data_IF_166434743969
#
_entry.id   IF_166434743969
#
_cell.length_a   1.000
_cell.length_b   1.000
_cell.length_c   1.000
_cell.angle_alpha   90.00
_cell.angle_beta   90.00
_cell.angle_gamma   90.00
#
_symmetry.space_group_name_H-M   'P 1'
#
loop_
_entity.id
_entity.type
_entity.pdbx_description
1 polymer ?
#
# COMPACT_ATOMS: atom_id res chain seq x y z
N UNK A 1 -10.46 17.83 4.80
CA UNK A 1 -11.52 16.94 5.60
C UNK A 1 -10.58 15.21 5.07
N UNK A 2 -10.15 14.47 5.92
CA UNK A 2 -9.49 13.14 5.41
C UNK A 2 -10.95 12.14 5.52
N UNK A 3 -10.95 10.91 4.32
CA UNK A 3 -10.30 11.58 3.38
C UNK A 3 -11.19 11.89 2.22
N UNK A 4 -10.77 12.30 1.21
CA UNK A 4 -11.37 12.90 0.08
C UNK A 4 -12.73 12.13 -0.28
N UNK A 5 -13.83 12.66 0.10
CA UNK A 5 -14.82 11.56 0.00
C UNK A 5 -15.79 11.91 -1.95
N UNK A 6 -15.50 12.89 -2.39
CA UNK A 6 -15.67 12.57 -3.80
C UNK A 6 -14.80 11.91 -4.57
N UNK A 7 -13.29 11.93 -3.92
CA UNK A 7 -12.41 11.23 -5.34
C UNK A 7 -13.06 9.43 -4.54
N UNK A 8 -13.55 8.97 -3.66
CA UNK A 8 -14.00 8.11 -2.82
C UNK A 8 -15.55 7.26 -3.87
N UNK A 9 -16.00 8.49 -4.37
CA UNK A 9 -17.76 8.32 -4.91
C UNK A 9 -16.82 8.10 -6.37
N UNK A 10 -15.81 8.90 -6.84
CA UNK A 10 -15.69 8.74 -8.45
C UNK A 10 -15.15 7.32 -8.46
N UNK A 11 -14.17 6.98 -8.28
CA UNK A 11 -13.45 5.57 -7.84
C UNK A 11 -14.13 4.43 -7.80
N UNK A 12 -15.02 4.23 -7.05
CA UNK A 12 -16.49 3.47 -6.85
C UNK A 12 -17.45 3.50 -8.09
N UNK A 13 -17.67 4.71 -8.50
CA UNK A 13 -18.40 4.51 -9.63
C UNK A 13 -17.48 4.06 -10.85
N UNK A 14 -16.12 4.44 -11.06
CA UNK A 14 -15.50 3.80 -12.32
C UNK A 14 -15.53 2.16 -11.56
N UNK A 15 -15.13 2.03 -10.41
CA UNK A 15 -14.52 0.72 -10.43
C UNK A 15 -16.09 -0.48 -10.84
N UNK A 16 -17.36 0.35 -10.64
CA UNK A 16 -18.52 -0.36 -10.87
C UNK A 16 -18.46 -0.52 -12.57
N UNK A 17 -18.67 0.68 -12.66
CA UNK A 17 -18.18 0.50 -14.71
C UNK A 17 -17.29 -0.61 -14.95
N UNK A 18 -16.12 -0.60 -14.59
CA UNK A 18 -15.52 -1.67 -15.00
C UNK A 18 -15.54 -3.47 -14.34
N UNK A 19 -16.40 -3.31 -13.28
CA UNK A 19 -16.65 -4.69 -13.16
C UNK A 19 -18.20 -5.37 -14.07
N UNK A 20 -18.84 -3.96 -14.32
CA UNK A 20 -20.24 -4.18 -15.19
C UNK A 20 -19.82 -4.85 -16.58
N UNK A 21 -19.03 -3.45 -17.14
CA UNK A 21 -18.92 -3.18 -18.85
C UNK A 21 -17.48 -3.35 -18.76
N UNK A 22 -16.67 -3.39 -18.08
CA UNK A 22 -15.32 -3.60 -18.49
C UNK A 22 -14.77 -5.06 -19.24
N UNK A 23 -15.40 -6.14 -19.09
CA UNK A 23 -15.76 -7.49 -20.13
C UNK A 23 -15.68 -7.20 -21.11
N UNK A 24 -16.92 -6.10 -21.19
CA UNK A 24 -17.78 -6.05 -22.20
C UNK A 24 -16.24 -5.27 -23.76
N UNK A 25 -15.58 -4.37 -23.15
CA UNK A 25 -15.22 -3.48 -23.55
C UNK A 25 -14.19 -2.76 -22.32
N UNK A 26 -12.88 -3.06 -22.86
CA UNK A 26 -11.44 -2.06 -21.96
C UNK A 26 -11.65 -0.57 -22.00
N UNK A 27 -12.51 0.07 -23.39
CA UNK A 27 -12.81 1.51 -23.38
C UNK A 27 -13.17 2.08 -21.96
N UNK A 28 -14.43 1.10 -21.13
CA UNK A 28 -15.30 1.55 -20.48
C UNK A 28 -14.20 1.90 -19.13
N UNK A 29 -13.30 0.33 -18.65
CA UNK A 29 -12.65 1.08 -17.43
C UNK A 29 -11.35 2.29 -17.69
N UNK A 30 -11.12 1.92 -18.91
CA UNK A 30 -9.93 3.36 -19.31
C UNK A 30 -10.95 4.33 -18.60
N UNK A 31 -11.90 4.84 -19.60
CA UNK A 31 -12.59 6.21 -19.65
C UNK A 31 -12.97 6.03 -17.73
N UNK A 32 -13.88 5.42 -17.34
CA UNK A 32 -13.63 5.25 -15.81
C UNK A 32 -13.02 6.07 -14.96
N UNK A 33 -11.81 5.25 -15.00
CA UNK A 33 -10.51 5.33 -14.04
C UNK A 33 -9.83 6.70 -14.63
N UNK A 34 -10.19 7.06 -15.73
CA UNK A 34 -9.40 8.41 -15.87
C UNK A 34 -10.15 9.37 -15.48
N UNK A 35 -11.32 9.50 -15.73
CA UNK A 35 -12.63 10.24 -14.97
C UNK A 35 -12.23 10.71 -13.63
N UNK A 36 -12.23 9.22 -12.93
CA UNK A 36 -12.09 9.77 -11.26
C UNK A 36 -10.74 10.15 -10.89
N UNK A 37 -9.30 9.69 -12.20
CA UNK A 37 -8.09 10.17 -11.52
C UNK A 37 -8.46 11.58 -11.79
N UNK A 38 -8.90 12.26 -12.56
CA UNK A 38 -9.34 13.72 -13.21
C UNK A 38 -10.32 14.23 -11.76
N UNK A 39 -10.86 13.68 -11.36
CA UNK A 39 -11.72 14.48 -10.54
C UNK A 39 -10.75 13.85 -8.90
N UNK A 40 -10.01 13.38 -8.86
CA UNK A 40 -8.98 13.21 -7.95
C UNK A 40 -7.94 14.83 -7.89
N UNK A 41 -7.27 14.56 -9.01
CA UNK A 41 -6.20 15.70 -9.60
C UNK A 41 -7.13 17.27 -9.08
N UNK A 42 -8.25 17.75 -9.46
CA UNK A 42 -8.78 18.51 -9.32
C UNK A 42 -9.23 18.83 -7.70
N UNK A 43 -9.14 18.13 -6.80
CA UNK A 43 -9.13 18.55 -5.51
C UNK A 43 -7.88 19.14 -5.05
N UNK A 44 -6.82 18.47 -5.62
CA UNK A 44 -5.49 18.67 -5.40
C UNK A 44 -5.63 19.96 -5.58
N UNK A 45 -5.98 20.38 -7.27
CA UNK A 45 -5.29 21.74 -8.09
C UNK A 45 -6.48 22.70 -6.94
N UNK A 46 -7.29 22.61 -6.63
CA UNK A 46 -8.59 23.48 -5.93
C UNK A 46 -8.10 23.44 -4.09
N UNK A 47 -6.83 23.20 -3.62
CA UNK A 47 -6.32 22.91 -2.63
C UNK A 47 -7.51 22.72 -1.63
N UNK A 48 -8.50 21.80 -1.47
CA UNK A 48 -9.34 20.86 -1.13
C UNK A 48 -8.93 19.93 0.09
N UNK A 49 -8.16 18.89 -0.95
CA UNK A 49 -7.08 17.94 -0.14
C UNK A 49 -5.92 17.65 -0.15
N UNK A 50 -5.18 17.02 0.36
CA UNK A 50 -3.82 16.50 0.14
C UNK A 50 -3.61 15.24 -0.95
N UNK A 51 -2.61 15.32 -1.57
CA UNK A 51 -2.55 13.47 -2.70
C UNK A 51 -2.79 12.56 -1.35
N UNK A 52 -2.79 12.43 -0.07
CA UNK A 52 -2.65 11.50 1.01
C UNK A 52 -4.33 11.46 0.67
N UNK A 53 -5.20 12.38 1.30
CA UNK A 53 -6.78 12.02 1.23
C UNK A 53 -7.83 11.61 -0.44
N UNK A 54 -6.82 12.24 -1.53
CA UNK A 54 -6.98 11.64 -2.56
C UNK A 54 -6.82 10.07 -2.47
N UNK A 55 -5.47 9.69 -2.13
CA UNK A 55 -5.13 8.39 -2.81
C UNK A 55 -5.80 7.29 -1.78
N UNK A 56 -6.52 7.83 -0.24
CA UNK A 56 -6.36 7.17 0.43
C UNK A 56 -8.49 6.86 -0.15
N UNK A 57 -9.08 7.86 -0.33
CA UNK A 57 -10.35 8.08 -1.01
C UNK A 57 -10.07 7.20 -2.41
N UNK A 58 -9.49 6.91 -2.71
CA UNK A 58 -9.76 6.36 -4.11
C UNK A 58 -9.38 4.74 -3.57
N UNK A 59 -8.50 4.82 -2.81
CA UNK A 59 -8.77 3.07 -2.20
C UNK A 59 -10.01 2.07 -1.84
N UNK A 60 -10.49 3.47 -0.95
CA UNK A 60 -11.39 3.06 -0.38
C UNK A 60 -12.17 3.23 -1.46
N UNK A 61 -12.94 3.73 -2.36
CA UNK A 61 -14.22 3.77 -3.56
C UNK A 61 -13.98 2.44 -3.87
N UNK A 62 -12.96 2.32 -4.34
CA UNK A 62 -12.41 0.84 -5.28
C UNK A 62 -12.69 -0.65 -3.87
N UNK A 63 -12.45 -0.46 -2.91
CA UNK A 63 -12.45 -1.39 -1.56
C UNK A 63 -13.97 -1.66 -1.70
N UNK A 64 -14.33 -0.59 -1.29
CA UNK A 64 -16.31 -0.55 -1.21
C UNK A 64 -16.57 -1.63 -2.31
N UNK A 65 -16.55 -1.45 -3.69
CA UNK A 65 -17.10 -2.18 -4.56
C UNK A 65 -16.92 -3.18 -4.86
N UNK A 66 -15.28 -3.86 -4.75
CA UNK A 66 -15.26 -5.11 -4.49
C UNK A 66 -15.24 -5.59 -3.31
N UNK A 67 -16.07 -5.08 -2.22
CA UNK A 67 -16.05 -6.00 -0.95
C UNK A 67 -17.89 -5.96 -1.32
N UNK A 68 -18.44 -5.02 -1.76
CA UNK A 68 -19.74 -5.14 -2.24
C UNK A 68 -20.13 -6.51 -3.33
N UNK A 69 -19.82 -6.52 -3.73
CA UNK A 69 -19.56 -7.57 -5.04
C UNK A 69 -19.79 -9.27 -4.33
N UNK A 70 -18.01 -9.08 -3.62
CA UNK A 70 -18.01 -10.27 -2.59
C UNK A 70 -19.14 -10.74 -1.84
N UNK A 71 -19.19 -9.43 -0.80
CA UNK A 71 -20.68 -10.18 -0.01
C UNK A 71 -21.80 -10.54 -0.67
N UNK A 72 -22.12 -9.87 -1.68
CA UNK A 72 -23.21 -10.41 -2.77
C UNK A 72 -23.25 -11.46 -3.22
N UNK A 73 -21.57 -12.24 -3.37
CA UNK A 73 -21.98 -13.47 -4.20
C UNK A 73 -21.79 -14.09 -2.68
N UNK A 74 -21.28 -14.08 -1.72
CA UNK A 74 -21.49 -14.83 -0.74
C UNK A 74 -22.74 -15.57 -0.21
N UNK A 75 -23.95 -14.11 0.18
CA UNK A 75 -25.29 -13.77 0.71
C UNK A 75 -25.83 -14.89 -0.60
N UNK A 76 -25.61 -14.68 -1.54
CA UNK A 76 -27.00 -15.08 -2.71
C UNK A 76 -26.98 -16.07 -3.45
N UNK A 77 -25.23 -16.97 -2.98
CA UNK A 77 -24.96 -17.91 -3.84
C UNK A 77 -25.16 -17.94 -5.09
N UNK A 78 -25.41 -17.19 -5.81
CA UNK A 78 -24.86 -16.79 -7.11
C UNK A 78 -24.31 -17.21 -8.01
N UNK A 79 -24.34 -17.97 -9.08
CA UNK A 79 -23.49 -18.84 -10.50
C UNK A 79 -22.07 -18.48 -10.78
N UNK A 80 -22.09 -17.80 -10.50
CA UNK A 80 -20.51 -16.95 -10.75
C UNK A 80 -19.23 -17.65 -9.54
N UNK A 81 -19.45 -18.60 -8.67
CA UNK A 81 -18.76 -18.84 -7.87
C UNK A 81 -18.65 -20.32 -8.28
N UNK A 82 -19.31 -20.89 -9.05
CA UNK A 82 -18.78 -22.35 -9.47
C UNK A 82 -18.22 -22.19 -11.03
N UNK A 83 -18.27 -21.24 -11.62
CA UNK A 83 -17.20 -20.56 -12.46
C UNK A 83 -16.24 -20.73 -12.54
N UNK A 84 -16.50 -19.55 -11.43
CA UNK A 84 -14.76 -19.16 -10.65
C UNK A 84 -14.04 -20.56 -9.91
N UNK A 85 -14.51 -21.47 -9.14
CA UNK A 85 -14.04 -22.66 -8.79
C UNK A 85 -13.15 -23.03 -9.99
N UNK A 86 -14.27 -23.53 -11.20
CA UNK A 86 -13.64 -23.98 -12.48
C UNK A 86 -12.46 -23.52 -13.27
N UNK A 87 -12.34 -22.12 -12.73
CA UNK A 87 -11.94 -21.57 -14.05
C UNK A 87 -10.73 -21.23 -12.57
N UNK A 88 -10.55 -21.49 -11.61
CA UNK A 88 -9.34 -21.69 -10.43
C UNK A 88 -8.76 -23.50 -10.31
N UNK A 89 -9.50 -24.31 -10.66
CA UNK A 89 -8.68 -25.40 -10.39
C UNK A 89 -7.72 -25.30 -12.41
N UNK A 90 -8.03 -24.64 -13.00
CA UNK A 90 -7.07 -24.62 -14.44
C UNK A 90 -5.91 -23.26 -13.69
N UNK A 91 -6.27 -22.07 -12.85
CA UNK A 91 -5.20 -21.57 -12.44
C UNK A 91 -4.41 -21.96 -11.50
N UNK A 92 -3.78 -23.09 -11.10
CA UNK A 92 -3.05 -23.17 -9.94
C UNK A 92 -2.33 -22.92 -10.03
N UNK A 93 -1.44 -23.29 -11.70
CA UNK A 93 -0.15 -22.89 -12.15
C UNK A 93 -0.06 -21.34 -13.17
N UNK A 94 -1.12 -21.28 -13.01
CA UNK A 94 -0.38 -19.13 -13.50
C UNK A 94 0.22 -18.66 -12.38
N UNK A 95 0.70 -17.67 -13.09
CA UNK A 95 1.86 -16.68 -12.67
C UNK A 95 1.25 -15.97 -11.64
N UNK A 96 1.24 -15.47 -10.53
CA UNK A 96 1.02 -14.79 -9.75
C UNK A 96 1.22 -13.00 -9.71
N UNK A 97 1.24 -12.86 -10.91
CA UNK A 97 1.46 -11.70 -11.22
C UNK A 97 0.77 -10.32 -10.55
N UNK A 98 1.10 -9.33 -9.92
CA UNK A 98 0.15 -8.58 -9.33
C UNK A 98 0.70 -6.76 -9.49
N UNK A 99 0.15 -6.15 -9.45
CA UNK A 99 -0.10 -4.15 -9.13
C UNK A 99 -0.91 -4.20 -8.53
N UNK A 100 -0.45 -3.24 -7.15
CA UNK A 100 -1.60 -2.37 -6.27
C UNK A 100 -1.12 -1.54 -5.48
N UNK A 101 -2.25 -1.24 -5.14
CA UNK A 101 -2.29 -0.28 -3.87
C UNK A 101 -2.05 -0.51 -2.68
N UNK A 102 -1.71 -0.18 -1.77
CA UNK A 102 -1.25 -0.41 -0.24
C UNK A 102 -1.85 0.29 0.63
N UNK A 103 -2.05 0.30 1.77
CA UNK A 103 -2.02 0.69 2.85
C UNK A 103 -1.75 0.40 3.98
N UNK A 104 -1.15 0.90 4.69
CA UNK A 104 -0.61 0.33 5.98
C UNK A 104 0.04 1.07 6.95
N UNK A 105 0.52 0.75 8.22
CA UNK A 105 0.57 1.03 9.32
C UNK A 105 2.11 0.64 10.00
N UNK A 106 3.36 1.54 9.58
CA UNK A 106 4.28 1.26 10.02
C UNK A 106 4.15 2.01 11.88
N UNK A 107 4.92 0.99 12.53
CA UNK A 107 5.18 0.76 13.94
C UNK A 107 6.72 0.77 13.90
N UNK A 108 7.08 1.59 14.32
CA UNK A 108 8.68 1.76 14.70
C UNK A 108 8.95 1.00 15.88
N UNK A 109 9.71 -0.26 15.73
CA UNK A 109 10.78 -1.27 17.12
C UNK A 109 11.73 -0.40 17.91
N UNK A 110 11.55 -0.64 19.29
CA UNK A 110 12.84 0.39 19.88
C UNK A 110 12.18 2.00 20.01
N UNK A 111 13.43 2.49 21.09
CA UNK A 111 13.83 3.70 21.34
C UNK A 111 14.67 4.12 20.42
N UNK A 112 14.88 5.69 19.95
CA UNK A 112 15.47 6.40 18.90
C UNK A 112 16.04 7.23 19.21
N UNK A 113 17.62 7.21 19.74
CA UNK A 113 18.30 8.56 20.49
C UNK A 113 18.62 8.77 19.18
N UNK A 114 18.28 10.45 18.61
CA UNK A 114 19.04 10.83 17.42
C UNK A 114 19.90 11.50 17.85
N UNK A 115 20.22 12.10 19.17
CA UNK A 115 21.33 12.70 19.78
C UNK A 115 20.85 12.87 21.31
N UNK A 116 22.59 12.57 21.93
CA UNK A 116 22.74 12.50 23.41
C UNK A 116 21.85 13.74 24.61
N UNK A 117 21.29 12.72 25.12
CA UNK A 117 20.03 13.24 26.26
C UNK A 117 18.83 13.53 25.19
N UNK A 118 18.44 13.30 24.00
CA UNK A 118 16.73 13.50 23.26
C UNK A 118 16.45 11.81 22.85
N UNK A 119 15.62 11.67 23.72
CA UNK A 119 14.47 10.17 23.67
C UNK A 119 13.00 10.79 22.70
N UNK A 120 13.45 9.76 21.51
CA UNK A 120 11.80 10.39 20.85
C UNK A 120 10.87 9.00 20.86
N UNK A 121 10.21 9.28 21.43
CA UNK A 121 8.72 7.86 21.09
C UNK A 121 8.09 8.27 20.02
N UNK A 122 7.94 6.95 19.48
CA UNK A 122 7.09 7.29 17.52
C UNK A 122 5.72 6.69 17.88
N UNK A 123 5.09 7.56 17.68
CA UNK A 123 3.11 6.59 17.72
C UNK A 123 3.57 5.94 15.93
N UNK A 124 2.31 5.30 15.90
CA UNK A 124 1.96 4.51 14.93
C UNK A 124 1.95 5.41 13.57
N UNK A 125 2.41 5.34 12.71
CA UNK A 125 2.62 6.15 11.51
C UNK A 125 1.79 5.41 10.43
N UNK A 126 1.13 6.04 9.61
CA UNK A 126 0.14 5.64 8.24
C UNK A 126 1.64 5.66 6.81
N UNK A 127 1.15 4.88 6.14
CA UNK A 127 2.20 4.34 5.19
C UNK A 127 1.03 4.27 3.55
N UNK A 128 1.16 4.96 2.45
CA UNK A 128 0.83 4.34 1.31
C UNK A 128 1.93 4.47 0.41
N UNK A 129 1.25 3.04 -0.58
CA UNK A 129 2.88 2.77 -1.35
C UNK A 129 1.80 2.14 -2.26
N UNK A 130 2.36 2.03 -3.55
CA UNK A 130 2.38 1.44 -5.04
C UNK A 130 2.98 -0.07 -4.71
N UNK A 131 2.82 -1.27 -4.92
CA UNK A 131 3.44 -2.34 -4.94
C UNK A 131 2.77 -3.52 -5.93
N UNK A 132 4.06 -3.89 -7.02
CA UNK A 132 3.87 -4.83 -8.15
C UNK A 132 4.79 -5.54 -7.94
N UNK A 133 4.34 -6.58 -8.72
CA UNK A 133 5.37 -7.78 -8.82
C UNK A 133 5.00 -8.97 -10.03
N UNK A 134 5.81 -9.07 -10.92
CA UNK A 134 6.28 -9.51 -12.21
C UNK A 134 6.55 -11.35 -12.13
N UNK A 135 5.85 -12.58 -11.62
CA UNK A 135 6.57 -13.79 -11.93
C UNK A 135 6.81 -14.25 -12.93
N UNK A 136 8.19 -14.62 -13.09
CA UNK A 136 8.33 -15.75 -13.58
C UNK A 136 8.07 -17.31 -13.82
N UNK A 137 7.47 -18.07 -12.93
CA UNK A 137 7.12 -18.92 -12.33
C UNK A 137 6.21 -18.70 -10.99
N UNK A 138 5.51 -19.71 -10.78
CA UNK A 138 4.10 -19.65 -9.83
C UNK A 138 4.83 -18.96 -8.49
N UNK A 139 6.02 -19.36 -8.63
CA UNK A 139 6.21 -19.47 -7.21
C UNK A 139 7.40 -18.14 -6.74
N UNK A 140 8.17 -17.97 -7.78
CA UNK A 140 9.36 -16.79 -7.78
C UNK A 140 9.20 -15.87 -8.85
N UNK A 141 9.21 -14.57 -8.45
CA UNK A 141 8.86 -13.43 -9.15
C UNK A 141 9.84 -11.93 -8.72
N UNK A 142 9.86 -10.99 -9.56
CA UNK A 142 10.91 -9.92 -8.97
C UNK A 142 9.45 -8.39 -9.43
N UNK A 143 9.87 -7.60 -8.53
CA UNK A 143 8.97 -6.79 -8.09
C UNK A 143 9.89 -4.79 -7.51
N UNK A 144 8.96 -4.27 -7.15
CA UNK A 144 8.79 -2.87 -6.61
C UNK A 144 7.79 -2.40 -5.34
N UNK A 145 8.24 -1.92 -4.50
CA UNK A 145 7.10 -0.98 -3.84
C UNK A 145 7.66 0.65 -3.72
N UNK A 146 6.85 0.99 -4.21
CA UNK A 146 7.10 3.07 -3.66
C UNK A 146 6.39 3.03 -2.67
N UNK A 147 6.38 4.18 -1.78
CA UNK A 147 5.28 4.77 -0.89
C UNK A 147 6.05 5.54 0.38
N UNK A 148 4.77 6.34 0.05
CA UNK A 148 5.11 7.52 1.00
C UNK A 148 4.42 7.60 2.37
N UNK A 149 5.18 7.78 3.40
CA UNK A 149 4.94 7.47 5.03
C UNK A 149 4.80 8.63 6.00
N UNK A 150 3.68 8.73 6.73
CA UNK A 150 3.96 9.70 7.97
C UNK A 150 3.78 9.29 9.04
N UNK A 151 5.11 9.63 9.89
CA UNK A 151 5.13 9.30 11.04
C UNK A 151 5.14 10.00 12.42
N UNK A 152 3.84 10.40 13.42
CA UNK A 152 3.86 11.02 14.55
C UNK A 152 5.35 10.70 15.43
N UNK A 153 5.76 11.88 15.70
CA UNK A 153 7.10 11.90 16.37
C UNK A 153 6.64 12.45 17.63
N UNK A 154 6.67 11.95 19.07
CA UNK A 154 6.86 12.90 20.23
C UNK A 154 8.46 12.86 20.87
N UNK A 155 8.59 14.33 20.86
CA UNK A 155 10.63 14.25 21.77
C UNK A 155 10.31 14.84 23.29
N UNK A 156 10.85 14.13 23.99
CA UNK A 156 10.60 14.44 25.51
C UNK A 156 11.33 15.82 26.08
N UNK A 157 11.25 16.83 25.26
CA UNK A 157 11.55 18.06 25.55
C UNK A 157 10.55 18.99 24.51
N UNK A 158 10.01 18.78 24.06
CA UNK A 158 8.19 19.52 23.50
C UNK A 158 7.47 18.67 23.37
N UNK A 159 6.56 19.96 23.94
CA UNK A 159 4.67 18.94 23.76
C UNK A 159 4.26 19.03 22.67
N UNK A 160 4.80 19.91 21.66
CA UNK A 160 4.41 19.72 19.93
C UNK A 160 5.25 18.02 19.55
N UNK A 161 3.84 17.56 18.90
CA UNK A 161 3.61 16.40 17.89
C UNK A 161 4.15 16.83 16.57
N UNK A 162 5.49 16.94 15.96
CA UNK A 162 5.84 17.00 15.07
C UNK A 162 5.64 15.53 13.87
N UNK A 163 5.23 15.85 12.56
CA UNK A 163 5.48 14.17 11.33
C UNK A 163 7.19 14.59 10.90
N UNK A 164 7.24 12.77 10.94
CA UNK A 164 8.47 13.00 10.21
C UNK A 164 7.62 12.23 8.69
N UNK A 165 7.92 12.91 7.62
CA UNK A 165 7.44 11.97 6.23
C UNK A 165 8.32 12.22 5.78
N UNK A 166 8.24 10.84 4.68
CA UNK A 166 9.63 10.44 4.11
C UNK A 166 8.64 9.43 3.15
N UNK A 167 9.66 9.39 1.50
CA UNK A 167 9.37 8.34 1.16
C UNK A 167 10.24 7.73 0.36
N UNK A 168 10.20 6.23 -0.18
CA UNK A 168 11.12 5.14 0.07
C UNK A 168 10.64 4.63 -1.60
N UNK A 169 11.61 3.78 -2.12
CA UNK A 169 11.88 3.29 -3.62
C UNK A 169 12.50 1.81 -3.16
N UNK A 170 11.58 0.71 -3.58
CA UNK A 170 12.57 -0.84 -3.18
C UNK A 170 12.32 -1.54 -4.16
N UNK A 171 12.96 -2.28 -4.55
CA UNK A 171 13.02 -3.20 -5.21
C UNK A 171 13.31 -4.67 -4.83
N UNK A 172 13.15 -6.10 -5.26
CA UNK A 172 13.38 -7.42 -4.55
C UNK A 172 12.80 -8.61 -5.36
N UNK A 173 12.78 -9.82 -4.71
CA UNK A 173 12.63 -10.84 -4.87
C UNK A 173 10.96 -11.39 -4.21
N UNK A 174 10.16 -11.58 -4.34
CA UNK A 174 9.35 -11.86 -4.11
C UNK A 174 8.78 -13.95 -4.41
N UNK A 175 8.26 -14.12 -3.38
CA UNK A 175 7.54 -15.73 -3.02
C UNK A 175 6.06 -15.85 -3.38
N UNK A 176 5.66 -16.71 -3.86
CA UNK A 176 4.46 -17.19 -4.09
C UNK A 176 4.31 -18.91 -3.68
N UNK A 177 3.60 -19.05 -2.63
CA UNK A 177 3.19 -20.21 -2.40
C UNK A 177 1.41 -20.79 -2.21
N UNK A 178 0.76 -21.24 -3.72
CA UNK A 178 -0.71 -21.35 -3.24
C UNK A 178 -0.64 -22.58 -2.15
N UNK A 179 -1.82 -21.94 -0.89
CA UNK A 179 -2.06 -23.40 0.04
C UNK A 179 -3.54 -23.45 -0.29
N UNK A 180 -4.40 -22.92 -1.01
CA UNK A 180 -6.08 -23.42 -1.25
C UNK A 180 -5.78 -22.84 -2.79
N UNK A 181 -6.71 -23.40 -3.62
CA UNK A 181 -7.54 -22.20 -4.71
C UNK A 181 -7.86 -20.57 -4.46
N UNK A 182 -7.95 -19.96 -2.98
CA UNK A 182 -8.20 -18.63 -3.27
C UNK A 182 -7.18 -18.15 -2.23
N UNK A 183 -6.19 -18.99 -1.51
CA UNK A 183 -5.83 -18.40 -0.46
C UNK A 183 -4.40 -18.89 -0.69
N UNK A 184 -3.06 -18.07 -0.83
CA UNK A 184 -1.72 -17.88 -1.09
C UNK A 184 -1.08 -17.43 0.16
N UNK A 185 0.24 -18.31 0.50
CA UNK A 185 1.25 -17.60 1.08
C UNK A 185 2.20 -16.51 0.27
N UNK A 186 3.02 -15.56 0.87
CA UNK A 186 4.28 -15.09 0.26
C UNK A 186 4.92 -14.77 0.99
N UNK A 187 6.00 -14.37 0.40
CA UNK A 187 7.23 -13.73 0.87
C UNK A 187 7.93 -12.61 -0.13
N UNK A 188 8.80 -11.54 0.32
CA UNK A 188 9.67 -10.70 -0.05
C UNK A 188 10.91 -10.24 0.74
N UNK A 189 11.59 -9.93 -0.40
CA UNK A 189 13.18 -9.31 -0.07
C UNK A 189 13.17 -8.23 -0.75
N UNK A 190 13.04 -6.74 0.05
CA UNK A 190 13.67 -5.55 -0.59
C UNK A 190 14.55 -4.78 -0.38
N UNK A 191 14.84 -4.43 -1.25
CA UNK A 191 16.14 -3.39 -0.91
C UNK A 191 16.32 -2.23 -1.72
N UNK A 192 16.20 -0.77 -1.33
CA UNK A 192 16.19 0.34 -1.93
C UNK A 192 16.59 2.03 -0.98
N UNK A 193 15.75 3.05 -0.99
CA UNK A 193 16.51 3.98 -0.92
C UNK A 193 15.25 4.45 -0.21
N UNK A 194 15.43 4.95 0.85
CA UNK A 194 14.52 6.00 1.73
C UNK A 194 14.80 7.31 1.72
N UNK A 195 14.31 8.13 2.04
CA UNK A 195 14.21 9.72 2.44
C UNK A 195 13.39 10.02 3.06
N UNK A 196 14.42 10.97 4.42
CA UNK A 196 13.35 12.09 5.02
C UNK A 196 13.19 12.85 4.58
N UNK A 197 11.65 13.63 4.82
CA UNK A 197 12.13 15.31 4.44
C UNK A 197 13.00 16.28 5.81
N UNK A 198 13.33 17.32 5.68
CA UNK A 198 13.43 18.12 6.18
C UNK A 198 12.50 18.63 7.54
N UNK A 199 12.38 18.17 8.53
CA UNK A 199 11.62 18.98 9.36
C UNK A 199 12.08 19.16 10.71
N UNK A 200 11.23 20.21 10.96
CA UNK A 200 11.66 21.38 12.37
C UNK A 200 11.22 21.01 13.47
N UNK A 201 11.69 21.23 14.35
CA UNK A 201 11.46 20.73 15.57
C UNK A 201 11.91 22.06 16.73
N UNK A 202 11.35 22.61 17.36
CA UNK A 202 11.57 23.53 18.52
C UNK A 202 12.92 24.63 17.85
N UNK A 203 12.71 24.80 16.60
CA UNK A 203 13.19 25.92 16.26
C UNK A 203 14.55 25.54 15.36
N UNK A 204 14.79 24.02 15.63
CA UNK A 204 16.03 22.82 15.08
C UNK A 204 15.38 22.58 13.57
N UNK A 205 15.80 23.28 12.71
CA UNK A 205 15.75 22.61 11.61
C UNK A 205 16.62 20.76 10.88
N UNK A 206 16.02 20.03 11.05
CA UNK A 206 16.66 19.07 11.37
C UNK A 206 17.38 18.72 9.44
N UNK A 207 17.96 19.02 8.87
CA UNK A 207 18.18 18.77 7.27
C UNK A 207 17.25 17.51 6.93
N UNK A 208 17.16 17.46 5.12
CA UNK A 208 16.92 16.02 4.68
C UNK A 208 17.68 14.89 5.25
N UNK A 209 17.46 13.87 5.42
CA UNK A 209 18.52 12.44 5.29
C UNK A 209 17.90 11.16 4.44
N UNK A 210 18.75 10.84 4.01
CA UNK A 210 18.16 9.53 2.96
C UNK A 210 19.39 8.20 3.09
N UNK A 211 19.03 7.04 2.56
CA UNK A 211 19.94 5.91 2.39
C UNK A 211 19.02 4.75 2.21
N UNK A 212 20.28 3.66 2.31
CA UNK A 212 20.44 2.28 1.60
C UNK A 212 18.69 1.73 3.11
N UNK A 213 17.78 1.23 2.56
CA UNK A 213 16.55 0.57 2.92
C UNK A 213 16.66 -0.98 2.50
N UNK A 214 16.60 -1.36 3.69
CA UNK A 214 16.04 -3.48 3.43
C UNK A 214 15.05 -3.92 3.86
N UNK A 215 14.14 -4.78 2.96
CA UNK A 215 12.63 -5.24 3.60
C UNK A 215 12.87 -6.50 3.39
N UNK A 216 12.53 -7.35 4.88
CA UNK A 216 11.87 -8.94 4.86
C UNK A 216 10.42 -8.85 5.27
N UNK A 217 9.55 -9.50 4.48
CA UNK A 217 7.86 -9.40 4.90
C UNK A 217 7.30 -10.73 4.32
N UNK A 218 6.45 -11.22 5.09
CA UNK A 218 5.83 -12.02 4.72
C UNK A 218 4.09 -11.60 4.31
N UNK A 219 3.46 -12.52 3.33
CA UNK A 219 2.31 -12.21 2.89
C UNK A 219 0.94 -13.08 2.60
N UNK A 220 -0.49 -12.44 2.68
CA UNK A 220 -1.05 -13.72 2.81
C UNK A 220 -2.32 -13.00 2.29
N UNK A 221 -2.47 -13.81 0.69
CA UNK A 221 -3.09 -12.79 -0.69
C UNK A 221 -4.42 -13.97 -0.68
N UNK A 222 -5.73 -13.45 -0.71
CA UNK A 222 -6.90 -13.76 -0.97
C UNK A 222 -7.53 -13.31 -2.43
N UNK A 223 -7.72 -14.50 -3.01
CA UNK A 223 -8.62 -13.98 -4.44
C UNK A 223 -9.55 -13.98 -4.40
N UNK A 224 -10.01 -12.95 -4.52
CA UNK A 224 -11.68 -12.44 -4.56
C UNK A 224 -12.26 -12.37 -5.74
N UNK A 225 -11.68 -12.23 -6.65
CA UNK A 225 -12.31 -12.43 -8.17
C UNK A 225 -11.06 -13.29 -9.36
N UNK A 226 -11.20 -13.26 -10.32
CA UNK A 226 -10.51 -13.66 -11.32
C UNK A 226 -8.66 -12.43 -11.57
N UNK A 227 -9.07 -11.11 -11.71
CA UNK A 227 -8.08 -10.64 -11.75
C UNK A 227 -8.53 -9.15 -10.44
N UNK A 228 -8.45 -9.61 -9.44
CA UNK A 228 -8.52 -9.41 -7.94
C UNK A 228 -8.14 -9.70 -6.62
N UNK A 229 -7.00 -9.35 -6.04
CA UNK A 229 -6.61 -10.09 -5.14
C UNK A 229 -6.49 -8.92 -3.67
N UNK A 230 -7.34 -9.63 -2.55
CA UNK A 230 -6.79 -8.76 -1.42
C UNK A 230 -5.44 -9.21 -0.79
N UNK A 231 -4.57 -8.73 -0.37
CA UNK A 231 -3.23 -9.24 0.51
C UNK A 231 -2.75 -8.08 1.55
N UNK A 232 -3.23 -9.39 2.99
CA UNK A 232 -2.40 -8.57 3.78
C UNK A 232 -1.10 -9.02 4.33
N UNK A 233 -0.17 -8.25 4.73
CA UNK A 233 1.22 -8.29 4.47
C UNK A 233 1.92 -7.60 5.85
N UNK A 234 2.65 -7.97 6.24
CA UNK A 234 3.66 -7.39 7.36
C UNK A 234 4.82 -7.79 6.67
N UNK A 235 5.79 -6.69 6.88
CA UNK A 235 6.86 -6.38 6.62
C UNK A 235 8.22 -5.52 7.47
N UNK A 236 9.26 -6.20 8.17
CA UNK A 236 9.83 -5.77 8.66
C UNK A 236 11.10 -5.22 8.08
N UNK A 237 11.61 -3.42 8.49
CA UNK A 237 12.11 -2.62 7.55
C UNK A 237 13.40 -2.09 8.25
N UNK A 238 14.72 -2.72 7.93
CA UNK A 238 15.77 -2.06 8.08
C UNK A 238 15.77 -0.17 7.30
N UNK A 239 15.61 0.54 8.03
CA UNK A 239 15.54 1.77 7.96
C UNK A 239 17.20 2.49 7.85
N UNK A 240 17.16 2.96 7.39
CA UNK A 240 18.30 4.44 7.23
C UNK A 240 18.65 5.34 8.78
N UNK A 241 19.33 6.30 9.39
CA UNK A 241 19.25 6.99 10.12
C UNK A 241 18.37 8.19 9.54
N UNK A 242 17.85 8.88 10.81
CA UNK A 242 16.76 10.08 10.44
C UNK A 242 17.73 11.34 10.25
N UNK A 243 18.78 11.32 11.11
CA UNK A 243 19.71 12.40 11.27
C UNK A 243 21.26 11.91 10.55
N UNK A 244 21.66 13.05 9.98
CA UNK A 244 22.96 12.59 9.58
C UNK A 244 24.50 12.33 10.48
N UNK A 245 24.23 12.69 11.75
CA UNK A 245 24.87 12.35 12.98
C UNK A 245 24.50 10.86 13.14
N UNK A 246 23.60 10.95 13.63
CA UNK A 246 23.60 9.43 13.95
C UNK A 246 23.99 7.84 13.59
N UNK A 247 24.22 7.40 14.10
CA UNK A 247 24.42 5.76 13.48
C UNK A 247 23.61 4.38 13.61
N UNK A 248 22.30 5.59 14.57
CA UNK A 248 21.00 4.24 14.81
C UNK A 248 20.20 4.48 13.75
N UNK A 249 20.33 2.92 13.16
CA UNK A 249 19.21 2.70 12.42
C UNK A 249 18.08 2.67 13.22
N UNK A 250 16.51 3.18 12.31
CA UNK A 250 15.49 2.93 12.73
C UNK A 250 14.34 1.20 11.93
N UNK A 251 14.44 0.44 12.79
CA UNK A 251 13.57 -0.57 12.94
C UNK A 251 11.98 -0.47 12.62
N UNK A 252 11.55 -0.81 11.82
CA UNK A 252 9.68 -0.73 11.34
C UNK A 252 9.44 -2.01 11.29
N UNK A 253 8.29 -1.96 11.67
CA UNK A 253 7.25 -3.41 11.35
C UNK A 253 5.94 -2.66 10.82
N UNK A 254 5.84 -3.06 9.33
CA UNK A 254 4.57 -2.54 8.28
C UNK A 254 3.54 -3.18 8.74
N UNK A 255 2.72 -3.39 8.98
CA UNK A 255 1.51 -4.16 8.51
C UNK A 255 0.59 -3.58 7.98
N UNK A 256 -0.22 -4.16 6.73
CA UNK A 256 -0.42 -3.50 5.52
C UNK A 256 -1.32 -4.36 4.55
N UNK A 257 -2.36 -4.01 4.10
CA UNK A 257 -3.36 -4.26 3.65
C UNK A 257 -3.35 -3.21 2.03
N UNK A 258 -3.18 -4.65 1.06
CA UNK A 258 -3.26 -4.04 -0.44
C UNK A 258 -4.23 -4.56 -1.08
N UNK A 259 -4.77 -3.93 -2.29
CA UNK A 259 -5.74 -4.42 -3.16
C UNK A 259 -4.90 -3.96 -4.23
N UNK A 260 -5.33 -5.55 -5.17
CA UNK A 260 -4.39 -5.81 -6.21
C UNK A 260 -4.70 -5.86 -7.44
N UNK A 261 -4.58 -5.93 -8.37
CA UNK A 261 -5.01 -6.17 -10.37
C UNK A 261 -4.12 -7.74 -10.07
N UNK A 262 -4.73 -8.62 -10.33
CA UNK A 262 -3.64 -10.16 -11.42
C UNK A 262 -3.77 -9.96 -12.38
N UNK A 263 -2.68 -10.29 -12.70
CA UNK A 263 -2.76 -10.90 -14.48
C UNK A 263 -1.74 -11.20 -14.83
#
# INVERSE_FOLDING_TARGET
SFPSGHTATAFMAATMLHKEYGPRSLWYSIAGYSMATVTGVSRMLNNKHWFSDVLVGAGIGILSVELGYLFADLIFKERGLTEFEQDFAFDRYCRPSFLGMEVSTDVVIGRYRPVAGVEGEFNAGVNLGIEGAWFMNPYVGFGGRTAVSSVPIKLNVAESTDRLDSWAASAGAYFSYPITARWRTGGKVLAGYQYYESFSLNGYTLGSCGGPVFGVGTSMTFRANYNFDLRFQTTYYLQPPMVRESRQHLNTLTLGLSANIAF
#
